data_IF_935020472565
#
_entry.id   IF_935020472565
#
_cell.length_a   1.000
_cell.length_b   1.000
_cell.length_c   1.000
_cell.angle_alpha   90.00
_cell.angle_beta   90.00
_cell.angle_gamma   90.00
#
_symmetry.space_group_name_H-M   'P 1'
#
loop_
_entity.id
_entity.type
_entity.pdbx_description
1 polymer ?
#
# COMPACT_ATOMS: atom_id res chain seq x y z
N UNK A 1 14.74 4.61 15.35
CA UNK A 1 15.57 3.76 14.59
C UNK A 1 14.47 3.03 13.98
N UNK A 2 14.26 2.60 12.52
CA UNK A 2 13.72 1.69 12.45
C UNK A 2 13.81 0.50 12.55
N UNK A 3 12.74 -0.40 12.80
CA UNK A 3 12.29 -2.18 12.90
C UNK A 3 11.67 -2.95 11.63
N UNK A 4 12.44 -3.87 11.40
CA UNK A 4 12.24 -4.67 10.04
C UNK A 4 11.53 -5.76 11.27
N UNK A 5 10.48 -6.46 10.68
CA UNK A 5 9.75 -7.14 11.62
C UNK A 5 10.33 -8.53 10.29
N UNK A 6 10.23 -8.54 8.92
CA UNK A 6 10.68 -9.69 8.01
C UNK A 6 11.32 -9.55 6.99
N UNK A 7 11.93 -9.81 6.58
CA UNK A 7 12.84 -9.26 4.79
C UNK A 7 12.49 -11.14 4.09
N UNK A 8 12.60 -11.21 2.88
CA UNK A 8 12.24 -12.38 2.09
C UNK A 8 11.88 -12.16 0.57
N UNK A 9 12.46 -12.90 -0.24
CA UNK A 9 12.12 -12.69 -1.85
C UNK A 9 10.74 -13.21 -1.85
N UNK A 10 10.20 -11.71 -2.26
CA UNK A 10 8.82 -12.53 -2.72
C UNK A 10 8.45 -12.49 -3.77
N UNK A 11 7.18 -13.67 -3.98
CA UNK A 11 6.97 -14.25 -5.46
C UNK A 11 5.32 -14.61 -5.46
N UNK A 12 4.94 -12.91 -5.60
CA UNK A 12 3.62 -12.20 -4.70
C UNK A 12 2.95 -11.87 -6.00
N UNK A 13 1.84 -11.24 -6.07
CA UNK A 13 0.44 -10.93 -6.77
C UNK A 13 0.35 -10.05 -7.80
N UNK A 14 1.61 -9.09 -7.59
CA UNK A 14 1.81 -8.16 -8.84
C UNK A 14 2.88 -8.94 -9.88
N UNK A 15 2.87 -9.82 -10.11
CA UNK A 15 3.42 -10.26 -11.30
C UNK A 15 4.71 -9.27 -12.38
N UNK A 16 4.53 -8.13 -12.44
CA UNK A 16 5.68 -7.11 -12.85
C UNK A 16 6.71 -6.83 -11.63
N UNK A 17 6.05 -6.72 -10.59
CA UNK A 17 7.17 -6.88 -9.80
C UNK A 17 8.30 -7.90 -9.07
N UNK A 18 7.69 -9.44 -9.73
CA UNK A 18 8.41 -10.24 -9.08
C UNK A 18 9.65 -11.04 -10.04
N UNK A 19 10.95 -11.46 -9.21
CA UNK A 19 10.82 -11.62 -7.52
C UNK A 19 11.32 -10.14 -7.05
N UNK A 20 10.21 -9.74 -5.85
CA UNK A 20 10.93 -8.86 -4.77
C UNK A 20 11.77 -9.31 -3.47
N UNK A 21 12.59 -8.22 -3.35
CA UNK A 21 12.94 -8.57 -2.18
C UNK A 21 12.27 -7.67 -1.36
N UNK A 22 11.32 -8.08 -0.29
CA UNK A 22 10.37 -7.32 0.27
C UNK A 22 10.82 -7.16 1.89
N UNK A 23 10.66 -6.38 2.20
CA UNK A 23 11.32 -5.38 3.73
C UNK A 23 9.83 -4.90 4.62
N UNK A 24 9.62 -6.05 5.25
CA UNK A 24 8.41 -5.79 6.24
C UNK A 24 8.88 -4.78 7.64
N UNK A 25 8.44 -3.37 7.81
CA UNK A 25 8.79 -2.66 9.11
C UNK A 25 7.47 -2.79 9.76
N UNK A 26 7.94 -2.74 11.32
CA UNK A 26 6.78 -2.00 12.23
C UNK A 26 6.13 -1.24 12.30
N UNK A 27 5.24 -1.05 12.90
CA UNK A 27 4.43 0.33 12.92
C UNK A 27 4.12 0.59 11.75
N UNK A 28 2.55 0.96 11.89
CA UNK A 28 1.73 1.67 10.76
C UNK A 28 1.44 3.09 11.49
N UNK A 29 0.97 3.70 9.98
CA UNK A 29 0.43 5.30 10.39
C UNK A 29 -1.72 4.48 10.46
N UNK A 30 -1.82 3.73 10.45
CA UNK A 30 -3.36 3.32 10.63
C UNK A 30 -3.41 2.16 11.50
N UNK A 31 -4.77 2.40 12.15
CA UNK A 31 -5.13 1.40 13.01
C UNK A 31 -6.03 0.57 12.50
N UNK A 32 -5.93 0.01 11.35
CA UNK A 32 -7.23 -0.53 10.68
C UNK A 32 -7.65 -2.69 11.79
N UNK A 33 -9.08 -2.10 11.57
CA UNK A 33 -10.02 -2.54 12.76
C UNK A 33 -9.70 -4.77 12.08
N UNK A 34 -9.58 -4.02 10.44
CA UNK A 34 -9.18 -5.60 9.52
C UNK A 34 -7.99 -5.73 9.35
N UNK A 35 -7.01 -5.47 9.82
CA UNK A 35 -5.33 -5.88 9.69
C UNK A 35 -5.04 -7.31 9.46
N UNK A 36 -4.38 -7.73 8.25
CA UNK A 36 -3.90 -8.81 8.39
C UNK A 36 -2.93 -8.82 9.01
N UNK A 37 -2.14 -8.16 8.89
CA UNK A 37 -0.39 -7.65 9.13
C UNK A 37 -0.52 -7.05 10.97
N UNK A 38 -1.71 -7.16 11.49
CA UNK A 38 -1.86 -6.66 12.86
C UNK A 38 -0.53 -6.90 14.08
N UNK A 39 0.35 -8.15 13.35
CA UNK A 39 0.90 -7.99 14.63
C UNK A 39 2.33 -7.09 14.52
N UNK A 40 2.66 -6.98 13.29
CA UNK A 40 3.38 -6.08 13.25
C UNK A 40 3.15 -4.66 13.17
N UNK A 41 1.99 -4.78 12.30
CA UNK A 41 1.74 -3.13 11.93
C UNK A 41 1.12 -2.45 13.56
N UNK A 42 0.73 -3.08 14.39
CA UNK A 42 0.23 -2.52 15.41
C UNK A 42 1.18 -2.29 16.78
N UNK A 43 2.10 -3.16 16.63
CA UNK A 43 3.51 -3.04 17.58
C UNK A 43 4.76 -2.71 16.57
N UNK A 44 5.00 -1.11 17.01
CA UNK A 44 5.85 -0.46 16.57
C UNK A 44 7.16 -0.97 16.75
N UNK A 45 7.11 -1.53 18.04
CA UNK A 45 8.35 -2.36 18.53
C UNK A 45 9.03 -3.49 18.06
N UNK A 46 7.95 -4.36 17.51
CA UNK A 46 8.07 -6.28 16.71
C UNK A 46 9.64 -5.66 16.28
N UNK A 47 10.47 -7.05 15.78
CA UNK A 47 10.96 -6.85 14.81
C UNK A 47 12.09 -6.30 15.26
N UNK A 48 13.42 -6.51 14.72
CA UNK A 48 15.17 -6.08 14.95
C UNK A 48 15.18 -4.64 14.52
N UNK A 49 16.20 -3.70 15.28
CA UNK A 49 16.50 -2.34 15.23
C UNK A 49 17.74 -2.72 14.19
N UNK A 50 17.31 -1.42 13.02
CA UNK A 50 18.44 -1.68 11.94
C UNK A 50 18.48 -0.57 11.56
N UNK A 51 20.31 -0.35 11.31
CA UNK A 51 20.66 0.63 10.77
C UNK A 51 19.78 1.53 9.11
N UNK A 52 20.27 2.87 8.68
CA UNK A 52 20.25 3.09 7.79
C UNK A 52 21.23 1.58 6.80
N UNK A 53 22.27 1.57 7.36
CA UNK A 53 23.87 1.11 6.63
C UNK A 53 23.13 -0.55 6.57
N UNK A 54 22.54 -1.35 7.64
CA UNK A 54 22.09 -2.68 7.10
C UNK A 54 21.17 -2.87 6.51
N UNK A 55 20.10 -1.64 6.38
CA UNK A 55 19.03 -1.30 5.24
C UNK A 55 19.43 -1.51 3.78
N UNK A 56 20.97 -0.60 3.96
CA UNK A 56 21.27 -0.73 2.31
C UNK A 56 22.51 -1.92 2.19
N UNK A 57 22.41 -2.79 3.20
CA UNK A 57 22.75 -4.14 3.23
C UNK A 57 22.04 -5.34 2.61
N UNK A 58 20.60 -4.95 3.19
CA UNK A 58 19.43 -6.01 2.95
C UNK A 58 18.92 -5.73 1.52
N UNK A 59 18.95 -4.45 1.16
CA UNK A 59 18.94 -4.16 -0.43
C UNK A 59 19.83 -4.97 -1.23
N UNK A 60 21.05 -4.77 -1.47
CA UNK A 60 22.48 -5.16 -1.70
C UNK A 60 22.07 -6.75 -1.73
N UNK A 61 21.86 -7.12 -0.89
CA UNK A 61 21.74 -8.90 -0.53
C UNK A 61 20.28 -9.55 -1.40
N UNK A 62 19.34 -8.72 -1.37
CA UNK A 62 18.32 -8.53 -2.32
C UNK A 62 18.89 -9.02 -3.81
N UNK A 63 19.50 -8.26 -4.48
CA UNK A 63 20.16 -8.13 -5.45
C UNK A 63 21.33 -9.08 -5.80
N UNK A 64 22.09 -10.06 -4.68
CA UNK A 64 22.62 -10.81 -5.06
C UNK A 64 21.79 -12.09 -5.08
N UNK A 65 20.74 -12.19 -4.39
CA UNK A 65 19.82 -13.04 -4.41
C UNK A 65 18.90 -13.26 -5.82
N UNK A 66 19.02 -12.38 -6.98
CA UNK A 66 18.21 -12.00 -7.95
C UNK A 66 17.16 -11.20 -8.17
N UNK A 67 16.48 -10.22 -6.95
CA UNK A 67 15.59 -9.25 -7.03
C UNK A 67 15.74 -8.66 -8.15
N UNK A 68 14.48 -7.94 -8.92
CA UNK A 68 13.89 -7.15 -9.42
C UNK A 68 14.09 -5.93 -8.83
N UNK A 69 13.70 -5.66 -7.63
CA UNK A 69 13.25 -4.22 -6.99
C UNK A 69 13.17 -4.44 -4.86
N UNK A 70 13.66 -3.58 -4.63
CA UNK A 70 13.16 -4.14 -3.28
C UNK A 70 11.55 -3.31 -3.11
N UNK A 71 11.39 -3.77 -2.16
CA UNK A 71 10.00 -3.51 -1.69
C UNK A 71 9.60 -3.00 -0.58
N UNK A 72 9.15 -1.43 -0.16
CA UNK A 72 9.57 -0.96 1.05
C UNK A 72 7.84 -1.35 1.77
N UNK A 73 7.60 -2.33 2.51
CA UNK A 73 5.91 -2.20 2.94
C UNK A 73 6.23 -2.91 4.36
N UNK A 74 5.50 -3.97 5.00
CA UNK A 74 5.06 -3.98 6.65
C UNK A 74 3.75 -3.08 7.15
N UNK A 75 3.91 -2.88 8.37
CA UNK A 75 3.01 -1.73 9.12
C UNK A 75 2.46 -1.08 8.32
N UNK A 76 3.77 0.09 7.52
CA UNK A 76 3.89 0.74 6.64
C UNK A 76 5.05 1.56 6.86
N UNK A 77 5.75 1.79 5.27
CA UNK A 77 7.12 2.68 4.98
C UNK A 77 7.14 3.88 5.67
N UNK A 78 5.75 4.57 5.54
CA UNK A 78 6.15 6.01 5.62
C UNK A 78 6.49 6.72 7.11
N UNK A 79 6.23 6.09 8.29
CA UNK A 79 7.35 6.08 9.63
C UNK A 79 8.69 6.13 9.43
N UNK A 80 9.48 5.33 8.51
CA UNK A 80 10.76 5.06 8.21
C UNK A 80 11.00 6.07 7.23
N UNK A 81 10.49 6.48 6.30
CA UNK A 81 10.76 7.35 5.30
C UNK A 81 12.09 8.34 5.37
N UNK A 82 12.70 8.30 6.38
CA UNK A 82 13.82 9.17 6.78
C UNK A 82 15.33 8.07 6.31
N UNK A 83 15.21 6.81 7.20
CA UNK A 83 15.80 5.83 7.11
C UNK A 83 16.05 5.01 5.94
N UNK A 84 15.07 5.18 4.95
CA UNK A 84 14.85 4.44 3.89
C UNK A 84 15.54 5.17 2.85
N UNK A 85 15.60 6.98 3.23
CA UNK A 85 16.27 7.48 2.06
C UNK A 85 17.40 7.72 2.46
N UNK A 86 18.10 7.16 3.79
CA UNK A 86 19.50 7.45 3.43
C UNK A 86 20.29 5.82 3.46
N UNK A 87 19.15 4.98 3.54
CA UNK A 87 19.66 3.37 2.88
C UNK A 87 19.58 3.47 1.87
N UNK A 88 19.28 4.31 0.74
CA UNK A 88 19.24 4.27 -0.74
C UNK A 88 20.32 5.05 -0.92
N UNK A 89 20.85 6.70 -0.22
CA UNK A 89 22.04 7.26 -0.84
C UNK A 89 22.86 5.99 -0.28
N UNK A 90 23.46 5.30 0.72
CA UNK A 90 24.44 4.53 1.50
C UNK A 90 24.54 3.45 -0.03
N UNK A 91 23.52 2.80 -0.15
CA UNK A 91 22.98 1.51 -1.60
C UNK A 91 24.00 1.41 -2.28
N UNK A 92 24.82 0.73 -2.78
CA UNK A 92 25.16 0.61 -4.20
C UNK A 92 25.02 -0.15 -5.06
N UNK A 93 23.71 -0.83 -4.84
CA UNK A 93 23.04 -1.55 -5.59
C UNK A 93 22.37 -0.99 -6.32
N UNK A 94 22.33 -1.00 -8.25
CA UNK A 94 21.24 -0.65 -8.73
C UNK A 94 20.15 -1.55 -8.87
N UNK A 95 19.14 -0.98 -7.70
CA UNK A 95 18.03 -2.38 -8.00
C UNK A 95 16.37 -1.24 -7.82
N UNK A 96 15.61 -1.46 -8.55
CA UNK A 96 14.51 -0.33 -8.26
C UNK A 96 13.85 -0.82 -7.29
N UNK A 97 13.25 0.59 -6.78
CA UNK A 97 12.92 0.78 -5.52
C UNK A 97 11.09 0.97 -5.54
N UNK A 98 10.58 0.07 -4.98
CA UNK A 98 9.11 0.10 -4.68
C UNK A 98 8.39 0.71 -3.03
N UNK A 99 7.94 1.58 -3.18
CA UNK A 99 7.13 2.46 -2.47
C UNK A 99 5.76 1.63 -2.11
N UNK A 100 5.56 0.86 -1.07
CA UNK A 100 4.43 -0.13 -0.82
C UNK A 100 3.90 0.62 0.11
N UNK A 101 2.62 1.72 -0.08
CA UNK A 101 2.38 2.58 1.02
C UNK A 101 0.67 2.87 1.08
N UNK A 102 0.31 3.05 2.18
CA UNK A 102 -1.20 3.14 2.30
C UNK A 102 -1.48 4.93 2.30
N UNK A 103 -0.68 5.74 1.66
CA UNK A 103 -0.61 6.98 0.71
C UNK A 103 -0.91 8.10 2.63
N UNK A 104 -1.27 7.38 3.37
CA UNK A 104 -1.48 8.49 4.42
C UNK A 104 -0.16 9.31 5.17
N UNK A 105 0.22 9.79 4.52
CA UNK A 105 1.42 10.96 5.00
C UNK A 105 1.39 12.56 4.73
N UNK A 106 2.41 13.15 5.03
CA UNK A 106 1.97 14.67 4.91
C UNK A 106 2.50 15.01 3.31
N UNK A 107 2.20 16.45 2.68
CA UNK A 107 3.02 17.05 1.51
C UNK A 107 4.39 17.07 1.94
N UNK A 108 4.86 17.45 3.57
CA UNK A 108 6.73 17.41 3.40
C UNK A 108 7.15 15.75 3.06
N UNK A 109 6.28 14.81 3.00
CA UNK A 109 6.90 13.57 3.23
C UNK A 109 6.90 13.03 1.74
N UNK A 110 5.71 13.97 1.26
CA UNK A 110 5.48 13.94 -0.67
C UNK A 110 6.86 14.64 -1.33
N UNK A 111 6.85 15.58 -0.83
CA UNK A 111 8.27 16.00 -1.51
C UNK A 111 9.52 15.48 -1.33
N UNK A 112 9.88 15.00 0.12
CA UNK A 112 11.09 13.92 0.17
C UNK A 112 10.76 12.57 -0.66
N UNK A 113 10.19 12.21 -1.03
CA UNK A 113 9.54 10.83 -1.72
C UNK A 113 10.29 11.51 -3.14
N UNK A 114 9.81 12.69 -3.32
CA UNK A 114 9.90 12.73 -4.91
C UNK A 114 11.60 12.53 -5.65
N UNK A 115 11.41 11.88 -6.81
CA UNK A 115 12.09 11.19 -7.25
C UNK A 115 13.50 10.46 -6.89
N UNK A 116 12.92 9.63 -5.45
CA UNK A 116 13.44 8.80 -5.14
C UNK A 116 12.77 7.22 -5.16
N UNK A 117 11.61 7.14 -5.45
CA UNK A 117 11.08 5.86 -5.83
C UNK A 117 11.02 5.50 -7.37
N UNK A 118 11.05 4.39 -8.17
CA UNK A 118 10.46 4.12 -9.46
C UNK A 118 9.38 3.60 -9.57
N UNK A 119 8.59 3.09 -7.80
CA UNK A 119 7.52 2.50 -8.54
C UNK A 119 6.01 2.87 -7.11
N UNK A 120 5.13 3.32 -7.51
CA UNK A 120 4.34 3.45 -6.18
C UNK A 120 3.36 2.29 -6.37
N UNK A 121 3.81 1.55 -5.57
CA UNK A 121 2.05 0.12 -4.82
C UNK A 121 1.55 0.81 -4.10
N UNK A 122 0.50 1.18 -4.10
CA UNK A 122 -0.45 2.10 -3.42
C UNK A 122 -1.80 1.40 -3.00
N UNK A 123 -2.23 1.80 -1.59
CA UNK A 123 -3.64 1.59 -1.15
C UNK A 123 -4.73 2.50 -1.01
N UNK A 124 -5.63 2.51 -1.92
CA UNK A 124 -7.06 3.29 -2.19
C UNK A 124 -8.06 2.66 -1.15
N UNK A 125 -8.00 2.37 0.01
CA UNK A 125 -8.90 2.09 0.69
C UNK A 125 -10.64 2.65 0.78
N UNK A 126 -10.57 3.52 1.07
CA UNK A 126 -12.03 4.33 1.75
C UNK A 126 -11.72 5.57 0.76
N UNK A 127 -12.90 5.98 0.37
CA UNK A 127 -13.82 7.20 -0.20
C UNK A 127 -14.42 8.11 1.01
N UNK A 128 -15.25 7.38 1.52
CA UNK A 128 -16.34 8.32 2.51
C UNK A 128 -15.09 8.18 4.02
N UNK A 129 -14.92 9.65 4.53
CA UNK A 129 -13.92 9.65 5.94
C UNK A 129 -14.76 8.99 6.73
N UNK A 130 -16.21 8.86 6.93
CA UNK A 130 -16.61 8.36 8.31
C UNK A 130 -15.84 6.55 8.25
N UNK A 131 -16.01 6.13 6.84
CA UNK A 131 -15.61 4.54 7.09
C UNK A 131 -14.01 4.87 7.51
N UNK A 132 -13.19 5.42 6.81
CA UNK A 132 -12.16 5.76 7.25
C UNK A 132 -11.14 5.32 8.81
N UNK A 133 -12.57 6.77 9.49
CA UNK A 133 -12.20 7.29 10.74
C UNK A 133 -12.95 5.85 11.37
N UNK A 134 -13.85 5.67 11.58
CA UNK A 134 -14.37 4.08 11.51
C UNK A 134 -13.33 2.87 11.81
N UNK A 135 -12.65 2.33 10.44
CA UNK A 135 -11.91 1.36 9.94
C UNK A 135 -10.93 1.36 10.07
N UNK A 136 -10.02 2.37 9.69
CA UNK A 136 -8.62 2.64 9.74
C UNK A 136 -8.29 3.77 10.91
N UNK A 137 -9.25 4.63 11.29
CA UNK A 137 -8.96 5.47 12.62
C UNK A 137 -8.03 6.60 12.45
N UNK A 138 -8.67 6.98 11.07
CA UNK A 138 -7.52 8.36 10.42
C UNK A 138 -8.62 9.49 10.31
N UNK A 139 -8.43 10.56 10.37
CA UNK A 139 -9.06 11.55 9.31
C UNK A 139 -8.87 12.09 8.27
N UNK A 140 -9.58 12.83 7.68
CA UNK A 140 -9.09 13.82 6.35
C UNK A 140 -8.66 12.41 5.24
N UNK A 141 -8.96 11.26 5.53
CA UNK A 141 -8.57 10.32 4.76
C UNK A 141 -8.66 10.48 2.96
N UNK A 142 -9.87 11.09 2.67
CA UNK A 142 -10.07 10.98 1.29
C UNK A 142 -8.84 12.49 1.14
N UNK A 143 -8.81 13.41 1.35
CA UNK A 143 -8.12 14.80 0.84
C UNK A 143 -6.33 14.25 0.78
N UNK A 144 -6.09 13.85 1.83
CA UNK A 144 -4.43 13.15 2.10
C UNK A 144 -4.07 12.40 0.93
N UNK A 145 -4.96 11.29 1.17
CA UNK A 145 -4.76 10.08 0.16
C UNK A 145 -4.70 9.76 -1.37
N UNK A 146 -5.42 10.79 -1.97
CA UNK A 146 -5.71 11.39 -2.83
C UNK A 146 -4.83 12.43 -3.80
N UNK A 147 -4.51 13.77 -2.26
CA UNK A 147 -3.23 14.38 -3.10
C UNK A 147 -2.03 13.83 -3.14
N UNK A 148 -1.78 12.34 -2.24
CA UNK A 148 -0.18 11.84 -2.78
C UNK A 148 -0.38 10.92 -3.92
N UNK A 149 -2.07 10.33 -4.15
CA UNK A 149 -1.69 9.72 -5.58
C UNK A 149 -1.50 10.66 -6.58
N UNK A 150 -2.11 11.56 -6.22
CA UNK A 150 -2.01 12.99 -7.82
C UNK A 150 0.08 13.02 -8.10
N UNK A 151 0.37 13.17 -6.44
CA UNK A 151 1.91 13.42 -6.44
C UNK A 151 2.76 12.49 -6.80
N UNK A 152 2.03 11.29 -6.43
CA UNK A 152 2.92 10.12 -7.37
C UNK A 152 3.23 9.57 -8.41
N UNK A 153 1.72 9.85 -9.47
CA UNK A 153 1.37 9.46 -10.34
C UNK A 153 1.94 10.29 -11.37
N UNK A 154 2.13 11.48 -10.98
CA UNK A 154 3.03 12.75 -11.71
C UNK A 154 4.81 12.23 -11.71
N UNK A 155 5.19 11.10 -10.93
CA UNK A 155 6.52 11.11 -10.09
C UNK A 155 7.00 10.05 -10.67
N UNK A 156 6.22 9.06 -10.80
CA UNK A 156 7.26 7.54 -11.18
C UNK A 156 5.81 6.68 -11.54
N UNK A 157 5.67 5.74 -12.11
CA UNK A 157 4.85 4.51 -11.88
C UNK A 157 4.16 3.99 -10.90
N UNK A 158 2.74 4.03 -11.14
CA UNK A 158 1.55 3.92 -9.85
C UNK A 158 1.17 2.89 -10.08
N UNK A 159 1.22 2.07 -9.38
CA UNK A 159 -0.13 0.75 -9.11
C UNK A 159 -1.02 1.21 -8.19
N UNK A 160 -2.32 1.00 -8.24
CA UNK A 160 -3.12 1.22 -6.96
C UNK A 160 -3.55 -0.11 -6.83
N UNK A 161 -4.02 -0.56 -5.26
CA UNK A 161 -4.44 -1.69 -4.80
C UNK A 161 -5.53 -1.00 -4.18
N UNK A 162 -7.11 -1.51 -4.70
CA UNK A 162 -8.57 -0.89 -3.96
C UNK A 162 -8.91 -2.41 -3.12
N UNK A 163 -8.56 -2.63 -2.09
CA UNK A 163 -9.28 -3.42 -1.44
C UNK A 163 -10.90 -3.47 -1.32
N UNK A 164 -11.84 -4.52 -1.48
CA UNK A 164 -13.31 -3.97 -1.91
C UNK A 164 -13.89 -4.86 -0.58
N UNK A 165 -14.17 -3.98 0.03
CA UNK A 165 -14.68 -4.35 1.27
C UNK A 165 -16.30 -4.83 1.39
N UNK A 166 -16.60 -5.94 1.94
CA UNK A 166 -18.12 -6.50 2.35
C UNK A 166 -18.86 -5.28 2.92
N UNK A 167 -20.08 -4.72 2.45
CA UNK A 167 -21.20 -3.80 2.47
C UNK A 167 -20.95 -2.03 2.26
N UNK A 168 -19.64 -2.26 1.26
CA UNK A 168 -18.97 -1.06 1.12
C UNK A 168 -18.64 -0.25 -0.20
N UNK A 169 -19.61 -1.16 -1.61
CA UNK A 169 -19.48 -1.02 -2.57
C UNK A 169 -19.77 0.18 -3.29
N UNK A 170 -20.91 0.63 -2.99
CA UNK A 170 -21.59 2.20 -2.85
C UNK A 170 -20.75 3.29 -2.33
N UNK A 171 -20.27 3.49 -0.94
CA UNK A 171 -20.07 4.31 -0.30
C UNK A 171 -18.25 5.03 -0.71
N UNK A 172 -17.80 3.32 -0.96
CA UNK A 172 -16.07 3.63 -0.87
C UNK A 172 -15.71 2.89 -2.13
N UNK A 173 -16.22 1.77 -2.70
CA UNK A 173 -15.51 1.21 -3.93
C UNK A 173 -15.40 1.80 -5.52
N UNK A 174 -17.31 2.03 -5.53
CA UNK A 174 -17.69 2.65 -6.46
C UNK A 174 -17.05 4.57 -6.75
N UNK A 175 -16.99 4.78 -5.52
CA UNK A 175 -16.68 6.69 -5.80
C UNK A 175 -14.87 6.65 -6.18
N UNK A 176 -14.53 5.57 -5.53
CA UNK A 176 -12.75 5.47 -5.75
C UNK A 176 -12.37 5.29 -7.05
N UNK A 177 -13.16 4.42 -7.75
CA UNK A 177 -12.84 4.08 -9.15
C UNK A 177 -13.15 4.94 -10.12
N UNK A 178 -14.09 5.61 -9.47
CA UNK A 178 -14.46 6.81 -10.84
C UNK A 178 -13.57 7.87 -10.29
N UNK A 179 -13.15 8.05 -9.26
CA UNK A 179 -12.19 9.20 -9.10
C UNK A 179 -10.89 8.79 -9.64
N UNK A 180 -10.40 7.34 -9.53
CA UNK A 180 -9.31 7.06 -10.61
C UNK A 180 -8.92 7.36 -11.64
N UNK A 181 -9.82 6.97 -12.54
CA UNK A 181 -10.35 7.21 -13.81
C UNK A 181 -10.58 8.69 -14.14
N UNK A 182 -11.04 9.67 -12.80
CA UNK A 182 -10.93 10.84 -13.72
C UNK A 182 -9.93 11.75 -13.48
N UNK A 183 -9.16 11.28 -12.81
CA UNK A 183 -8.04 12.24 -11.97
C UNK A 183 -6.69 11.87 -12.73
N UNK A 184 -6.87 9.99 -12.49
CA UNK A 184 -5.03 9.26 -12.91
C UNK A 184 -5.37 8.74 -14.56
N UNK A 185 -6.76 9.27 -15.18
CA UNK A 185 -7.17 7.73 -16.39
C UNK A 185 -6.83 7.17 -16.60
N UNK A 186 -7.60 5.98 -17.98
CA UNK A 186 -8.07 5.02 -18.03
C UNK A 186 -6.92 4.01 -17.98
N UNK A 187 -5.81 4.62 -18.37
CA UNK A 187 -4.74 3.44 -18.15
C UNK A 187 -3.81 3.15 -17.46
N UNK A 188 -4.40 3.91 -15.88
CA UNK A 188 -3.63 4.10 -14.76
C UNK A 188 -3.67 2.19 -14.11
N UNK A 189 -2.95 1.66 -13.64
CA UNK A 189 -2.56 0.42 -13.23
C UNK A 189 -3.89 0.05 -12.28
N UNK A 190 -4.63 -0.51 -12.16
CA UNK A 190 -5.29 -0.55 -11.08
C UNK A 190 -5.52 -2.72 -10.58
N UNK A 191 -5.57 -2.85 -9.35
CA UNK A 191 -5.92 -3.80 -8.92
C UNK A 191 -7.24 -4.10 -8.18
N UNK A 192 -8.24 -4.61 -8.68
CA UNK A 192 -9.48 -4.56 -7.52
C UNK A 192 -9.52 -5.99 -6.80
N UNK A 193 -9.21 -5.85 -5.72
CA UNK A 193 -8.58 -6.78 -5.28
C UNK A 193 -9.82 -7.62 -3.90
N UNK A 194 -10.30 -8.76 -4.30
CA UNK A 194 -10.69 -9.78 -3.46
C UNK A 194 -10.79 -10.29 -2.51
N UNK A 195 -9.41 -10.46 -1.78
CA UNK A 195 -9.06 -10.61 -1.30
C UNK A 195 -8.78 -10.63 0.49
N UNK A 196 -10.77 -10.17 0.47
CA UNK A 196 -10.54 -9.56 1.91
C UNK A 196 -11.15 -10.58 2.95
N UNK A 197 -10.95 -10.80 4.02
CA UNK A 197 -11.18 -11.81 5.34
C UNK A 197 -10.90 -10.97 6.12
N UNK A 198 -12.21 -11.44 7.41
CA UNK A 198 -12.17 -10.91 8.66
C UNK A 198 -11.02 -10.87 9.05
N UNK A 199 -10.54 -10.00 9.86
CA UNK A 199 -8.71 -10.26 10.93
C UNK A 199 -9.00 -9.43 12.06
N UNK A 200 -7.95 -9.64 12.98
CA UNK A 200 -8.03 -8.67 14.10
C UNK A 200 -9.15 -8.54 14.80
N UNK A 201 -9.79 -6.97 14.87
CA UNK A 201 -10.70 -6.49 15.54
C UNK A 201 -12.00 -6.66 14.62
N UNK A 202 -11.86 -7.25 13.74
CA UNK A 202 -13.16 -7.22 12.63
C UNK A 202 -14.65 -7.57 13.26
N UNK A 203 -14.32 -8.17 14.05
CA UNK A 203 -15.79 -9.32 15.02
C UNK A 203 -16.28 -8.00 15.50
N UNK A 204 -15.74 -7.24 15.88
CA UNK A 204 -16.60 -5.93 16.47
C UNK A 204 -17.17 -4.98 16.01
N UNK A 205 -17.35 -5.33 14.35
CA UNK A 205 -17.91 -4.99 13.52
C UNK A 205 -18.74 -5.58 12.36
N UNK A 206 -20.15 -6.14 12.45
CA UNK A 206 -20.40 -7.13 12.18
C UNK A 206 -20.65 -6.78 10.67
N UNK A 207 -20.92 -6.03 9.85
CA UNK A 207 -21.19 -5.40 8.91
C UNK A 207 -19.61 -6.00 7.85
N UNK A 208 -18.51 -5.68 8.59
CA UNK A 208 -17.31 -6.11 7.63
C UNK A 208 -16.74 -7.69 8.57
N UNK A 209 -17.53 -8.22 9.70
CA UNK A 209 -17.12 -9.57 10.19
C UNK A 209 -17.79 -10.89 9.02
N UNK A 210 -17.28 -10.98 8.20
CA UNK A 210 -17.63 -11.56 6.37
C UNK A 210 -16.93 -11.56 5.60
N UNK A 211 -16.75 -12.74 5.25
CA UNK A 211 -15.88 -12.48 3.58
C UNK A 211 -16.34 -11.86 2.56
N UNK A 212 -16.18 -10.99 1.60
CA UNK A 212 -16.32 -10.66 0.03
C UNK A 212 -17.14 -11.60 -0.02
N UNK A 213 -18.29 -11.64 -0.68
CA UNK A 213 -18.90 -12.31 -2.06
C UNK A 213 -18.65 -12.12 -3.25
N UNK A 214 -18.62 -13.48 -4.03
CA UNK A 214 -18.62 -13.11 -5.38
C UNK A 214 -19.02 -12.34 -6.01
N UNK A 215 -20.63 -12.05 -5.88
CA UNK A 215 -21.70 -10.74 -6.37
C UNK A 215 -21.52 -9.43 -6.45
N UNK A 216 -19.96 -9.49 -4.15
CA UNK A 216 -20.11 -7.86 -4.26
C UNK A 216 -18.45 -7.83 -5.33
N UNK A 217 -17.47 -8.58 -5.59
CA UNK A 217 -16.58 -8.59 -6.41
C UNK A 217 -17.12 -8.56 -7.80
N UNK A 218 -17.79 -8.78 -8.41
CA UNK A 218 -18.12 -9.10 -9.69
C UNK A 218 -18.86 -7.56 -10.07
N UNK A 219 -19.33 -7.35 -8.54
CA UNK A 219 -20.11 -5.78 -8.56
C UNK A 219 -19.01 -5.00 -9.07
N UNK A 220 -17.88 -5.07 -7.91
CA UNK A 220 -16.86 -4.26 -8.09
C UNK A 220 -15.86 -3.96 -8.91
N UNK A 221 -15.85 -4.81 -10.21
CA UNK A 221 -15.08 -5.05 -11.24
C UNK A 221 -16.16 -4.46 -12.49
N UNK A 222 -17.73 -4.42 -12.36
CA UNK A 222 -18.60 -3.86 -12.79
C UNK A 222 -18.58 -2.25 -13.17
N UNK A 223 -18.56 -1.82 -11.91
CA UNK A 223 -17.93 -0.63 -11.73
C UNK A 223 -16.72 0.11 -11.62
N UNK A 224 -15.72 -0.81 -12.08
CA UNK A 224 -14.70 -0.53 -12.65
C UNK A 224 -14.15 -0.31 -14.09
N UNK A 225 -14.92 -0.88 -15.12
CA UNK A 225 -15.60 -1.23 -16.13
C UNK A 225 -16.36 0.02 -16.92
N UNK A 226 -17.35 0.64 -15.49
CA UNK A 226 -18.53 1.64 -15.83
C UNK A 226 -17.71 2.79 -15.93
N UNK A 227 -16.77 3.08 -15.39
CA UNK A 227 -15.59 4.34 -14.60
C UNK A 227 -14.71 4.35 -15.85
N UNK A 228 -14.46 3.59 -16.79
CA UNK A 228 -13.85 3.68 -17.62
C UNK A 228 -12.05 3.15 -17.62
N UNK A 229 -12.35 2.31 -16.47
CA UNK A 229 -10.47 1.64 -16.18
C UNK A 229 -10.40 0.69 -16.98
N UNK A 230 -8.96 0.52 -17.94
CA UNK A 230 -8.51 -0.51 -19.07
C UNK A 230 -7.51 -0.91 -19.01
N UNK A 231 -6.60 -0.67 -17.66
CA UNK A 231 -5.62 -1.57 -17.15
C UNK A 231 -6.18 -1.83 -15.50
N UNK A 232 -7.10 -3.28 -15.93
CA UNK A 232 -7.31 -4.08 -14.53
C UNK A 232 -5.78 -5.12 -14.55
N UNK A 233 -5.29 -5.14 -13.26
CA UNK A 233 -4.59 -6.10 -12.79
C UNK A 233 -5.70 -7.39 -12.55
N UNK A 234 -5.33 -8.63 -12.52
CA UNK A 234 -6.63 -9.71 -12.13
C UNK A 234 -5.37 -10.67 -11.03
#
# INVERSE_FOLDING_TARGET
IPRVASEFMHMGEEAPLVPSYTIFFAGCTFKCQFCQNWDISQDPNSGAEVTPRELARLVERGKEEGARNVNWVGGNPDPNLHAILEALRECEANLSSVWNSNMYYSSEAAELLRGTQDIYLTDFKWYDDGCARKYSKVDRYLEVVSRNHLSSFSDAELIIRHLVMPGHLQCCTRPILHWIARNLGPHVRVNVMDQYRPCYLASKYPEINRPLTGSEYEQALRFAREAGLQNLED
#
